data_IF_825618716826
#
_entry.id   IF_825618716826
#
_cell.length_a   1.000
_cell.length_b   1.000
_cell.length_c   1.000
_cell.angle_alpha   90.00
_cell.angle_beta   90.00
_cell.angle_gamma   90.00
#
_symmetry.space_group_name_H-M   'P 1'
#
loop_
_entity.id
_entity.type
_entity.pdbx_description
1 polymer ?
#
# COMPACT_ATOMS: atom_id res chain seq x y z
N UNK A 1 -8.11 19.33 -8.03
CA UNK A 1 -6.66 19.69 -8.18
C UNK A 1 -6.22 18.48 -8.12
N UNK A 2 -4.94 18.29 -9.63
CA UNK A 2 -4.40 17.24 -10.06
C UNK A 2 -3.39 16.39 -8.94
N UNK A 3 -3.08 17.11 -7.69
CA UNK A 3 -2.46 16.27 -6.91
C UNK A 3 -3.25 15.22 -5.90
N UNK A 4 -4.73 15.76 -5.78
CA UNK A 4 -5.47 14.63 -4.99
C UNK A 4 -6.02 13.32 -5.88
N UNK A 5 -6.20 13.72 -7.14
CA UNK A 5 -6.26 12.82 -8.49
C UNK A 5 -5.11 11.59 -8.19
N UNK A 6 -3.51 12.34 -8.35
CA UNK A 6 -2.37 11.10 -7.86
C UNK A 6 -2.90 10.63 -6.68
N UNK A 7 -3.04 10.82 -5.61
CA UNK A 7 -3.25 9.83 -4.80
C UNK A 7 -4.65 9.02 -4.69
N UNK A 8 -5.50 9.30 -5.31
CA UNK A 8 -6.45 8.34 -5.55
C UNK A 8 -6.09 7.60 -6.82
N UNK A 9 -5.49 7.72 -7.91
CA UNK A 9 -5.14 6.57 -8.68
C UNK A 9 -3.91 5.84 -8.04
N UNK A 10 -3.27 6.48 -7.46
CA UNK A 10 -2.34 5.31 -6.51
C UNK A 10 -3.31 4.36 -5.90
N UNK A 11 -4.31 4.86 -4.54
CA UNK A 11 -5.36 3.86 -4.25
C UNK A 11 -5.54 3.06 -5.44
N UNK A 12 -6.18 3.43 -6.17
CA UNK A 12 -7.11 2.40 -7.30
C UNK A 12 -6.31 1.51 -7.52
N UNK A 13 -5.02 2.03 -8.23
CA UNK A 13 -4.01 1.02 -8.83
C UNK A 13 -3.42 0.14 -7.48
N UNK A 14 -3.17 0.18 -6.58
CA UNK A 14 -2.70 0.10 -5.38
C UNK A 14 -3.70 -1.39 -4.95
N UNK A 15 -4.98 -1.06 -5.21
CA UNK A 15 -5.78 -1.85 -4.20
C UNK A 15 -5.93 -2.96 -5.41
N UNK A 16 -6.37 -2.56 -6.89
CA UNK A 16 -6.52 -3.22 -8.28
C UNK A 16 -5.54 -4.50 -7.81
N UNK A 17 -4.13 -3.79 -8.03
CA UNK A 17 -2.97 -4.96 -8.12
C UNK A 17 -2.84 -5.96 -6.90
N UNK A 18 -3.29 -5.52 -5.79
CA UNK A 18 -2.70 -5.99 -4.41
C UNK A 18 -4.15 -6.91 -4.40
N UNK A 19 -5.36 -7.00 -4.73
CA UNK A 19 -6.73 -7.75 -4.74
C UNK A 19 -6.19 -9.39 -5.56
N UNK A 20 -5.90 -8.18 -6.78
CA UNK A 20 -5.63 -9.84 -7.56
C UNK A 20 -4.30 -10.48 -7.51
N UNK A 21 -3.19 -9.94 -7.11
CA UNK A 21 -1.73 -10.73 -6.93
C UNK A 21 -2.16 -11.45 -5.38
N UNK A 22 -3.09 -11.14 -4.35
CA UNK A 22 -3.40 -11.68 -3.14
C UNK A 22 -3.68 -13.26 -3.66
N UNK A 23 -4.89 -13.47 -4.33
CA UNK A 23 -5.19 -14.41 -4.87
C UNK A 23 -4.32 -15.34 -5.54
N UNK A 24 -2.93 -14.84 -5.78
CA UNK A 24 -2.37 -16.07 -6.77
C UNK A 24 -1.11 -16.59 -5.97
N UNK A 25 -0.81 -17.56 -6.29
CA UNK A 25 0.09 -18.49 -5.32
C UNK A 25 1.67 -18.53 -5.84
N UNK A 26 2.17 -18.45 -5.30
CA UNK A 26 3.80 -18.96 -5.81
C UNK A 26 4.16 -19.57 -4.84
N UNK A 27 4.11 -21.12 -5.30
CA UNK A 27 4.92 -22.75 -4.68
C UNK A 27 6.11 -22.54 -4.12
N UNK A 28 7.11 -21.87 -4.56
CA UNK A 28 8.17 -21.65 -4.02
C UNK A 28 8.35 -20.41 -3.05
N UNK A 29 8.61 -20.98 -1.53
CA UNK A 29 8.50 -19.93 -0.68
C UNK A 29 10.23 -18.70 -0.78
N UNK A 30 10.90 -19.61 -1.01
CA UNK A 30 12.17 -18.54 -1.70
C UNK A 30 11.87 -17.74 -2.59
N UNK A 31 11.11 -17.91 -3.92
CA UNK A 31 11.00 -17.15 -5.08
C UNK A 31 10.16 -16.24 -4.46
N UNK A 32 9.16 -16.60 -3.96
CA UNK A 32 7.70 -16.17 -3.62
C UNK A 32 8.34 -14.71 -2.08
N UNK A 33 9.46 -14.79 -1.44
CA UNK A 33 9.94 -14.09 -0.53
C UNK A 33 10.57 -12.80 -1.50
N UNK A 34 11.63 -13.09 -2.33
CA UNK A 34 12.59 -12.66 -3.18
C UNK A 34 11.86 -11.68 -4.02
N UNK A 35 10.09 -12.67 -4.79
CA UNK A 35 9.60 -11.14 -5.45
C UNK A 35 8.77 -10.50 -4.34
N UNK A 36 8.34 -10.07 -3.06
CA UNK A 36 8.06 -9.33 -2.40
C UNK A 36 9.11 -8.62 -2.20
N UNK A 37 10.08 -8.98 -1.82
CA UNK A 37 11.07 -8.14 -1.25
C UNK A 37 11.92 -6.81 -2.65
N UNK A 38 11.36 -7.43 -3.80
CA UNK A 38 11.75 -6.80 -5.44
C UNK A 38 10.95 -5.72 -5.30
N UNK A 39 10.00 -6.04 -5.30
CA UNK A 39 8.28 -5.51 -5.29
C UNK A 39 8.54 -4.27 -3.92
N UNK A 40 8.98 -4.67 -3.08
CA UNK A 40 8.87 -3.60 -1.59
C UNK A 40 10.11 -2.95 -1.73
N UNK A 41 11.38 -2.85 -2.59
CA UNK A 41 12.03 -2.11 -2.73
C UNK A 41 12.48 -1.38 -3.41
N UNK A 42 11.86 -1.30 -4.63
CA UNK A 42 11.12 -0.80 -5.73
C UNK A 42 10.00 0.53 -5.26
N UNK A 43 8.76 -0.55 -4.57
CA UNK A 43 7.35 0.86 -4.20
C UNK A 43 7.90 1.51 -2.84
N UNK A 44 8.54 0.72 -1.97
CA UNK A 44 8.48 1.56 -0.46
C UNK A 44 9.08 3.06 -0.56
N UNK A 45 10.37 3.31 -1.27
CA UNK A 45 11.25 4.01 -1.82
C UNK A 45 10.56 5.44 -2.70
N UNK A 46 9.49 4.47 -3.70
CA UNK A 46 8.93 5.74 -4.66
C UNK A 46 7.69 6.30 -3.65
N UNK A 47 6.77 5.40 -3.01
CA UNK A 47 6.08 5.90 -1.95
C UNK A 47 5.94 6.98 -1.17
N UNK A 48 7.35 6.50 -0.05
CA UNK A 48 8.06 7.73 0.49
C UNK A 48 8.12 8.97 0.02
N UNK A 49 9.33 8.60 -1.03
CA UNK A 49 9.22 10.38 -1.98
C UNK A 49 7.95 10.56 -2.09
N UNK A 50 7.05 10.00 -2.82
CA UNK A 50 5.76 10.78 -3.13
C UNK A 50 5.14 11.42 -2.30
N UNK A 51 4.91 10.91 -0.79
CA UNK A 51 4.51 10.80 0.25
C UNK A 51 4.87 12.30 0.76
N UNK A 52 6.27 11.92 1.28
CA UNK A 52 6.69 13.11 1.96
C UNK A 52 7.38 14.71 1.03
N UNK A 53 7.04 14.56 -0.21
CA UNK A 53 6.64 15.65 -0.72
C UNK A 53 5.77 16.23 -0.94
N UNK A 54 4.77 15.39 -1.09
CA UNK A 54 3.04 15.96 -0.88
C UNK A 54 1.99 15.93 0.18
N UNK A 55 2.18 15.21 0.80
CA UNK A 55 1.56 15.01 2.26
C UNK A 55 1.04 16.37 2.90
N UNK A 56 2.28 17.36 2.80
CA UNK A 56 1.54 18.46 3.64
C UNK A 56 0.79 19.50 2.49
N UNK A 57 1.04 19.57 1.57
CA UNK A 57 -0.02 20.11 0.50
C UNK A 57 -1.67 19.77 0.61
N UNK A 58 -2.00 18.24 1.42
CA UNK A 58 -3.48 17.94 2.12
C UNK A 58 -3.06 17.83 3.66
N UNK A 59 -2.53 17.84 4.31
CA UNK A 59 -2.69 18.04 5.66
C UNK A 59 -3.54 19.65 6.09
N UNK A 60 -3.22 20.28 5.14
CA UNK A 60 -4.03 21.64 4.98
C UNK A 60 -5.47 21.41 4.86
N UNK A 61 -6.09 20.28 4.05
CA UNK A 61 -7.10 19.98 3.81
C UNK A 61 -8.35 19.65 4.84
N UNK A 62 -9.81 19.78 4.88
CA UNK A 62 -10.22 19.41 6.15
C UNK A 62 -10.60 17.61 6.12
N UNK A 63 -10.16 16.89 4.91
CA UNK A 63 -10.13 16.01 5.30
C UNK A 63 -8.90 14.72 4.46
N UNK A 64 -7.92 15.05 5.22
CA UNK A 64 -6.59 14.47 4.71
C UNK A 64 -6.20 12.91 4.12
N UNK A 65 -7.36 12.52 5.14
CA UNK A 65 -7.71 10.47 5.21
C UNK A 65 -8.51 10.06 3.69
N UNK A 66 -9.22 11.03 3.21
CA UNK A 66 -9.53 11.29 1.80
C UNK A 66 -8.74 10.63 0.78
N UNK A 67 -8.35 11.22 0.96
CA UNK A 67 -6.62 11.16 -0.16
C UNK A 67 -5.67 10.37 0.52
N UNK A 68 -4.63 10.11 1.63
CA UNK A 68 -3.97 9.12 1.86
C UNK A 68 -4.45 8.19 2.91
N UNK A 69 -5.00 7.03 2.15
CA UNK A 69 -5.27 5.89 2.59
C UNK A 69 -4.45 5.34 3.57
N UNK A 70 -2.69 5.06 2.95
CA UNK A 70 -1.94 4.20 3.48
C UNK A 70 -0.70 4.72 3.98
N UNK A 71 -0.07 4.46 5.34
CA UNK A 71 1.20 4.87 5.33
C UNK A 71 2.34 3.67 4.78
N UNK A 72 3.79 4.31 4.77
CA UNK A 72 4.38 3.78 3.75
C UNK A 72 5.01 1.88 4.64
N UNK A 73 4.48 2.17 5.76
CA UNK A 73 4.40 0.47 6.55
C UNK A 73 3.23 -0.01 6.55
N UNK A 74 2.11 0.50 5.92
CA UNK A 74 0.80 -0.26 5.66
C UNK A 74 1.15 -0.88 4.07
N UNK A 75 1.51 -0.23 3.36
CA UNK A 75 2.10 -0.34 1.92
C UNK A 75 2.81 -1.86 1.88
N UNK A 76 3.47 -1.53 2.65
CA UNK A 76 5.02 -2.74 2.89
C UNK A 76 3.92 -3.95 3.81
N UNK A 77 3.48 -3.90 4.68
CA UNK A 77 2.56 -4.87 5.30
C UNK A 77 1.75 -5.66 3.56
N UNK A 78 1.03 -5.00 3.22
CA UNK A 78 0.07 -5.31 2.05
C UNK A 78 0.87 -5.83 0.93
N UNK A 79 2.27 -5.83 0.88
CA UNK A 79 3.22 -6.32 -0.57
C UNK A 79 3.25 -7.56 0.58
N UNK A 80 3.85 -6.96 1.82
CA UNK A 80 4.15 -8.48 2.21
C UNK A 80 3.00 -9.64 2.63
N UNK A 81 1.83 -9.58 2.04
CA UNK A 81 0.49 -10.33 1.97
C UNK A 81 1.06 -10.71 0.62
N UNK A 82 1.15 -10.35 -0.34
CA UNK A 82 0.95 -10.46 -1.86
C UNK A 82 1.32 -12.20 -2.23
N UNK A 83 0.94 -13.00 -3.13
CA UNK A 83 0.98 -14.35 -3.56
C UNK A 83 0.63 -15.57 -2.40
N UNK A 84 0.10 -15.56 -1.13
CA UNK A 84 -0.48 -16.43 -0.78
C UNK A 84 -1.42 -17.09 -0.95
N UNK A 85 -2.34 -16.81 -2.15
CA UNK A 85 -3.70 -17.29 -2.19
C UNK A 85 -4.79 -17.06 -1.31
N UNK A 86 -4.29 -16.38 -0.11
CA UNK A 86 -5.72 -15.95 0.53
C UNK A 86 -6.27 -14.59 0.03
N UNK A 87 -7.45 -14.84 -0.01
CA UNK A 87 -8.37 -13.32 -0.70
C UNK A 87 -8.27 -12.38 0.74
N UNK A 88 -7.29 -11.09 0.16
CA UNK A 88 -7.36 -10.24 1.10
C UNK A 88 -8.11 -9.59 1.91
N UNK A 89 -7.84 -10.12 3.19
CA UNK A 89 -9.04 -9.69 4.16
C UNK A 89 -8.87 -8.44 4.68
N UNK A 90 -8.73 -7.02 3.51
CA UNK A 90 -9.48 -5.70 3.92
C UNK A 90 -10.55 -5.48 5.18
N UNK A 91 -10.39 -6.69 5.95
CA UNK A 91 -11.26 -6.35 7.43
C UNK A 91 -9.90 -5.35 8.23
N UNK A 92 -9.62 -4.22 8.15
CA UNK A 92 -9.48 -2.88 8.68
C UNK A 92 -8.79 -3.69 10.39
N UNK A 93 -7.43 -4.23 9.79
CA UNK A 93 -6.88 -3.99 11.39
C UNK A 93 -6.61 -2.97 12.04
N UNK A 94 -7.32 -2.37 12.65
CA UNK A 94 -7.37 -0.98 13.47
C UNK A 94 -6.52 -1.23 14.12
N UNK A 95 -5.01 -1.53 14.28
CA UNK A 95 -4.11 -1.52 15.36
C UNK A 95 -4.48 -0.25 16.26
N UNK A 96 -5.22 -0.44 17.25
CA UNK A 96 -5.34 0.13 18.25
C UNK A 96 -4.05 0.30 19.48
N UNK A 97 -2.90 0.76 19.20
CA UNK A 97 -2.34 0.79 20.02
C UNK A 97 -2.64 2.69 20.91
N UNK A 98 -3.27 1.61 21.90
CA UNK A 98 -3.77 2.19 23.26
C UNK A 98 -2.63 1.81 24.06
N UNK A 99 -1.52 3.12 24.74
CA UNK A 99 -0.99 3.54 25.97
C UNK A 99 -0.07 2.33 26.40
#
# INVERSE_FOLDING_TARGET
>A
PVLKERFKNFNALFEEIQKAQSTWIVADDQLQTELRISVAEMVIPAYRQFLGRFQYYLENDRHPERYIKYGPEEVEGLINELFEGAPSSMTRRKSSSTN
#
